data_IF_329439314109
#
_entry.id   IF_329439314109
#
_cell.length_a   1.000
_cell.length_b   1.000
_cell.length_c   1.000
_cell.angle_alpha   90.00
_cell.angle_beta   90.00
_cell.angle_gamma   90.00
#
_symmetry.space_group_name_H-M   'P 1'
#
loop_
_entity.id
_entity.type
_entity.pdbx_description
1 polymer ?
#
# COMPACT_ATOMS: atom_id res chain seq x y z
N UNK A 1 3.00 -24.05 0.81
CA UNK A 1 1.89 -23.61 -0.44
C UNK A 1 2.41 -22.13 -1.37
N UNK A 2 2.96 -22.76 -2.00
CA UNK A 2 3.74 -22.15 -3.29
C UNK A 2 2.53 -21.67 -4.47
N UNK A 3 1.74 -22.63 -4.73
CA UNK A 3 0.71 -22.54 -5.95
C UNK A 3 0.00 -21.51 -5.63
N UNK A 4 -0.54 -20.90 -4.25
CA UNK A 4 -1.36 -19.64 -3.74
C UNK A 4 -0.43 -18.33 -3.99
N UNK A 5 0.92 -18.15 -4.00
CA UNK A 5 2.02 -17.52 -3.83
C UNK A 5 1.67 -16.85 -5.39
N UNK A 6 2.53 -18.35 -6.73
CA UNK A 6 2.65 -17.73 -7.94
C UNK A 6 0.93 -17.35 -8.32
N UNK A 7 -0.20 -18.10 -7.68
CA UNK A 7 -1.41 -17.31 -8.23
C UNK A 7 -1.83 -15.82 -8.12
N UNK A 8 -0.95 -15.27 -7.00
CA UNK A 8 -1.48 -14.17 -6.83
C UNK A 8 -0.19 -13.19 -7.08
N UNK A 9 0.89 -13.76 -7.20
CA UNK A 9 1.66 -13.03 -8.76
C UNK A 9 0.95 -12.66 -10.21
N UNK A 10 0.51 -14.50 -10.41
CA UNK A 10 -0.23 -14.42 -11.77
C UNK A 10 -1.63 -12.84 -11.58
N UNK A 11 -2.31 -12.83 -10.58
CA UNK A 11 -3.73 -12.51 -10.39
C UNK A 11 -2.64 -10.88 -10.60
N UNK A 12 -1.69 -10.80 -10.05
CA UNK A 12 -1.22 -9.01 -9.85
C UNK A 12 -0.62 -8.40 -11.40
N UNK A 13 0.27 -9.83 -11.90
CA UNK A 13 1.01 -9.54 -13.08
C UNK A 13 -0.40 -9.32 -14.77
N UNK A 14 -1.70 -9.45 -14.38
CA UNK A 14 -2.83 -9.10 -15.16
C UNK A 14 -3.15 -7.54 -14.38
N UNK A 15 -2.83 -7.07 -13.80
CA UNK A 15 -3.19 -5.48 -13.45
C UNK A 15 -2.17 -4.99 -14.73
N UNK A 16 -2.85 -4.10 -15.25
CA UNK A 16 -2.45 -2.75 -15.89
C UNK A 16 -0.76 -2.61 -15.79
N UNK A 17 0.04 -2.62 -15.91
CA UNK A 17 1.26 -1.83 -15.77
C UNK A 17 0.85 -0.50 -15.27
N UNK A 18 0.70 0.11 -15.88
CA UNK A 18 0.13 1.54 -15.32
C UNK A 18 -0.28 1.63 -14.49
N UNK A 19 -1.82 0.84 -14.31
CA UNK A 19 -2.51 0.69 -12.49
C UNK A 19 -1.42 0.34 -11.55
N UNK A 20 -0.83 -0.46 -11.79
CA UNK A 20 0.60 -1.01 -10.28
C UNK A 20 1.51 0.12 -10.67
N UNK A 21 1.88 0.85 -11.19
CA UNK A 21 2.49 2.28 -11.32
C UNK A 21 1.83 3.04 -10.33
N UNK A 22 0.68 3.51 -10.72
CA UNK A 22 -0.31 4.30 -10.05
C UNK A 22 -0.51 4.04 -8.44
N UNK A 23 -0.60 2.39 -7.96
CA UNK A 23 -0.85 2.12 -6.71
C UNK A 23 0.45 2.08 -5.89
N UNK A 24 1.46 1.68 -6.41
CA UNK A 24 2.79 1.98 -5.91
C UNK A 24 2.73 3.35 -5.90
N UNK A 25 2.56 4.65 -6.41
CA UNK A 25 2.68 6.47 -6.20
C UNK A 25 1.71 6.62 -5.45
N UNK A 26 0.95 6.17 -5.25
CA UNK A 26 -0.14 6.16 -4.06
C UNK A 26 0.32 5.52 -2.78
N UNK A 27 0.67 4.89 -2.72
CA UNK A 27 1.91 4.24 -1.54
C UNK A 27 2.81 5.12 -1.23
N UNK A 28 3.57 5.50 -2.45
CA UNK A 28 4.81 6.51 -1.94
C UNK A 28 4.50 7.35 -1.14
N UNK A 29 3.63 8.36 -1.81
CA UNK A 29 3.11 9.85 -1.73
C UNK A 29 2.19 9.84 0.54
N UNK A 30 1.38 8.67 0.42
CA UNK A 30 0.93 8.63 1.97
C UNK A 30 2.39 8.17 2.91
N UNK A 31 2.95 7.12 2.31
CA UNK A 31 4.12 7.30 3.20
C UNK A 31 5.08 8.83 3.56
N UNK A 32 5.17 9.08 2.23
CA UNK A 32 6.28 10.57 2.26
C UNK A 32 5.58 11.12 3.14
N UNK A 33 4.00 11.63 3.18
CA UNK A 33 3.20 12.40 3.66
C UNK A 33 3.37 12.65 5.26
N UNK A 34 3.37 11.18 5.77
CA UNK A 34 3.47 10.78 6.87
C UNK A 34 4.52 11.27 7.53
N UNK A 35 5.32 10.66 6.86
CA UNK A 35 7.01 10.61 7.70
C UNK A 35 7.51 12.36 7.42
N UNK A 36 6.74 13.19 6.73
CA UNK A 36 6.85 14.48 6.52
C UNK A 36 6.06 15.35 7.44
N UNK A 37 5.62 14.80 8.54
CA UNK A 37 4.39 15.20 9.59
C UNK A 37 3.34 15.53 8.74
N UNK A 38 3.55 15.91 7.36
CA UNK A 38 1.87 16.63 6.80
C UNK A 38 0.66 15.52 6.61
N UNK A 39 0.85 14.59 7.45
CA UNK A 39 -0.30 13.74 7.75
C UNK A 39 -0.46 13.02 8.53
N UNK A 40 -1.36 13.30 9.56
CA UNK A 40 -1.83 12.31 10.57
C UNK A 40 -1.49 10.79 10.97
N UNK A 41 -1.30 10.01 11.93
CA UNK A 41 -0.95 8.60 11.89
C UNK A 41 -2.58 7.83 11.32
N UNK A 42 -3.40 8.18 12.12
CA UNK A 42 -5.03 7.72 11.67
C UNK A 42 -4.87 8.29 9.93
N UNK A 43 -4.43 8.78 9.82
CA UNK A 43 -5.21 9.36 8.39
C UNK A 43 -4.02 8.48 7.59
N UNK A 44 -2.71 8.25 7.87
CA UNK A 44 -1.94 7.50 6.70
C UNK A 44 -2.48 5.82 6.93
N UNK A 45 -3.15 5.75 8.00
CA UNK A 45 -3.67 4.36 8.82
C UNK A 45 -4.72 3.63 7.56
N UNK A 46 -6.10 5.12 7.83
CA UNK A 46 -7.01 4.90 7.07
C UNK A 46 -6.86 4.77 5.29
N UNK A 47 -6.02 5.62 4.61
CA UNK A 47 -5.64 5.87 3.72
C UNK A 47 -4.84 4.30 2.60
N UNK A 48 -4.28 3.50 3.95
CA UNK A 48 -3.55 1.95 3.40
C UNK A 48 -4.34 1.27 3.61
N UNK A 49 -5.53 1.42 4.44
CA UNK A 49 -6.75 0.43 4.54
C UNK A 49 -7.51 0.24 3.64
N UNK A 50 -7.68 1.73 3.32
CA UNK A 50 -8.47 2.05 1.78
C UNK A 50 -7.80 1.31 0.34
N UNK A 51 -6.29 1.50 0.28
CA UNK A 51 -5.80 0.77 -0.51
C UNK A 51 -5.66 -0.88 -0.44
N UNK A 52 -5.98 -1.41 0.63
CA UNK A 52 -5.82 -3.02 1.30
C UNK A 52 -4.45 -3.12 1.46
N UNK A 53 -3.70 -2.32 1.86
CA UNK A 53 -2.29 -2.37 2.86
C UNK A 53 -2.52 -2.85 4.08
N UNK A 54 -3.11 -3.78 4.38
CA UNK A 54 -3.66 -3.59 5.53
C UNK A 54 -2.19 -4.43 6.47
N UNK A 55 -1.07 -5.35 6.38
CA UNK A 55 -0.30 -5.12 7.09
C UNK A 55 0.92 -4.21 7.21
N UNK A 56 0.78 -3.07 5.94
CA UNK A 56 1.34 -1.73 6.10
C UNK A 56 0.66 -0.69 6.94
N UNK A 57 -0.30 -0.70 6.92
CA UNK A 57 -1.43 -0.18 8.15
C UNK A 57 -1.04 -0.56 9.57
N UNK A 58 -0.75 -1.59 9.73
CA UNK A 58 -0.22 -2.15 11.24
C UNK A 58 0.74 -1.51 11.05
N UNK A 59 2.04 -1.40 10.48
CA UNK A 59 3.21 -1.33 10.49
C UNK A 59 3.57 0.29 10.30
N UNK A 60 2.69 1.41 10.51
CA UNK A 60 2.75 2.86 10.53
C UNK A 60 2.09 2.93 11.94
N UNK A 61 3.29 3.04 12.81
CA UNK A 61 2.97 3.25 14.21
C UNK A 61 2.75 4.72 14.70
N UNK A 62 2.70 5.19 15.99
CA UNK A 62 2.64 6.86 16.18
C UNK A 62 4.30 7.21 16.05
N UNK A 63 4.55 8.32 15.52
CA UNK A 63 6.03 8.89 15.14
C UNK A 63 6.46 9.45 16.64
#
# INVERSE_FOLDING_TARGET
MLIQRVARDRAVNRLDPEYLAQWRAYYCNIVERYVAGAMSWSDAQNALLSLGYRDQALKIGPA
#
